data_IF_057790363556
#
_entry.id   IF_057790363556
#
_cell.length_a   1.000
_cell.length_b   1.000
_cell.length_c   1.000
_cell.angle_alpha   90.00
_cell.angle_beta   90.00
_cell.angle_gamma   90.00
#
_symmetry.space_group_name_H-M   'P 1'
#
loop_
_entity.id
_entity.type
_entity.pdbx_description
1 polymer ?
#
# COMPACT_ATOMS: atom_id res chain seq x y z
N UNK A 1 -21.78 -1.19 -6.14
CA UNK A 1 -19.94 -1.05 -5.58
C UNK A 1 -19.31 0.36 -6.10
N UNK A 2 -19.00 0.75 -4.62
CA UNK A 2 -18.19 1.84 -5.35
C UNK A 2 -16.96 1.51 -5.42
N UNK A 3 -16.68 2.58 -6.27
CA UNK A 3 -14.95 2.55 -6.78
C UNK A 3 -14.45 3.58 -6.84
N UNK A 4 -13.08 3.30 -5.89
CA UNK A 4 -12.09 4.21 -5.54
C UNK A 4 -11.01 4.22 -6.51
N UNK A 5 -10.00 4.99 -6.79
CA UNK A 5 -8.83 5.76 -7.49
C UNK A 5 -8.01 6.16 -6.31
N UNK A 6 -6.84 5.71 -5.84
CA UNK A 6 -5.89 5.80 -4.59
C UNK A 6 -4.85 6.55 -5.86
N UNK A 7 -4.21 7.74 -5.87
CA UNK A 7 -2.54 8.01 -6.40
C UNK A 7 -1.97 8.11 -5.51
N UNK A 8 -0.66 7.18 -5.14
CA UNK A 8 -0.17 7.26 -4.44
C UNK A 8 0.24 5.77 -3.36
N UNK A 9 1.07 5.26 -4.05
CA UNK A 9 0.99 4.06 -2.61
C UNK A 9 1.59 3.65 -1.74
N UNK A 10 2.20 4.77 -1.05
CA UNK A 10 2.92 5.14 -0.09
C UNK A 10 2.07 4.74 1.22
N UNK A 11 2.90 4.40 2.32
CA UNK A 11 1.56 4.42 4.05
C UNK A 11 0.66 4.89 4.12
N UNK A 12 0.63 6.47 3.62
CA UNK A 12 -0.65 6.79 3.94
C UNK A 12 -1.85 6.20 2.47
N UNK A 13 -1.45 5.93 1.08
CA UNK A 13 -2.37 5.01 0.11
C UNK A 13 -2.43 4.04 0.76
N UNK A 14 -1.52 2.73 1.04
CA UNK A 14 -1.87 1.76 1.15
C UNK A 14 -3.04 1.36 2.85
N UNK A 15 -3.14 2.77 3.77
CA UNK A 15 -3.99 2.49 4.92
C UNK A 15 -4.86 3.21 4.30
N UNK A 16 -5.31 4.24 3.54
CA UNK A 16 -6.31 4.45 2.77
C UNK A 16 -7.31 3.19 2.35
N UNK A 17 -6.47 2.34 1.41
CA UNK A 17 -6.98 0.93 0.69
C UNK A 17 -7.38 0.31 1.58
N UNK A 18 -6.56 -0.42 3.02
CA UNK A 18 -6.88 -1.02 3.92
C UNK A 18 -8.12 -0.58 4.60
N UNK A 19 -8.51 0.73 4.85
CA UNK A 19 -9.31 1.39 5.69
C UNK A 19 -11.11 1.37 4.61
N UNK A 20 -10.58 1.57 3.33
CA UNK A 20 -11.91 1.37 2.64
C UNK A 20 -12.06 0.02 2.85
N UNK A 21 -10.79 -0.93 2.43
CA UNK A 21 -11.45 -2.61 1.85
C UNK A 21 -12.18 -2.83 3.66
N UNK A 22 -11.69 -2.71 4.70
CA UNK A 22 -12.80 -2.45 6.00
C UNK A 22 -13.56 -2.43 5.87
N UNK A 23 -14.40 -1.05 5.79
CA UNK A 23 -15.72 -0.10 5.76
C UNK A 23 -16.42 -1.01 4.48
N UNK A 24 -15.91 -1.57 3.43
CA UNK A 24 -16.38 -2.15 2.20
C UNK A 24 -15.81 -3.58 1.48
N UNK A 25 -16.22 -4.47 2.10
CA UNK A 25 -15.39 -5.68 0.99
C UNK A 25 -15.86 -5.70 0.03
N UNK A 26 -16.95 -5.07 -0.95
CA UNK A 26 -17.15 -5.28 -2.04
C UNK A 26 -16.77 -3.84 -2.83
N UNK A 27 -16.16 -2.87 -2.27
CA UNK A 27 -15.27 -1.44 -2.72
C UNK A 27 -14.68 -2.10 -3.82
N UNK A 28 -14.06 -1.58 -4.59
CA UNK A 28 -12.91 -1.73 -6.40
C UNK A 28 -12.08 -0.48 -5.52
N UNK A 29 -11.06 -1.19 -5.87
CA UNK A 29 -10.09 -0.54 -5.24
C UNK A 29 -8.64 -0.37 -6.21
N UNK A 30 -8.57 0.77 -6.78
CA UNK A 30 -7.30 0.71 -7.32
C UNK A 30 -6.35 1.55 -6.98
N UNK A 31 -5.50 1.11 -6.38
CA UNK A 31 -3.77 1.74 -5.79
C UNK A 31 -3.10 1.82 -7.06
N UNK A 32 -2.76 3.54 -7.48
CA UNK A 32 -1.68 3.60 -8.25
C UNK A 32 -0.33 4.22 -7.88
N UNK A 33 0.98 3.32 -8.22
CA UNK A 33 2.23 3.94 -7.72
C UNK A 33 2.83 3.95 -8.76
N UNK A 34 4.04 4.66 -8.75
CA UNK A 34 5.36 5.27 -9.47
C UNK A 34 6.29 3.91 -10.03
N UNK A 35 6.64 3.21 -8.50
CA UNK A 35 7.26 1.94 -8.40
C UNK A 35 6.87 0.66 -9.33
N UNK A 36 7.66 -0.05 -9.90
CA UNK A 36 6.97 -1.27 -10.32
C UNK A 36 6.78 -2.46 -9.47
N UNK A 37 7.44 -2.43 -7.97
CA UNK A 37 7.22 -3.06 -7.00
C UNK A 37 5.89 -2.87 -6.34
N UNK A 38 4.99 -4.12 -5.82
CA UNK A 38 4.52 -3.79 -4.79
C UNK A 38 4.43 -2.86 -3.60
N UNK A 39 3.39 -2.51 -3.02
CA UNK A 39 3.96 -1.36 -1.60
C UNK A 39 4.97 -1.99 -0.65
N UNK A 40 5.97 -1.26 -0.62
CA UNK A 40 7.16 -2.28 0.96
C UNK A 40 7.49 -0.91 1.46
N UNK A 41 7.34 -1.45 3.02
CA UNK A 41 8.05 -0.52 3.81
C UNK A 41 10.03 -0.24 3.66
N UNK A 42 9.48 1.33 3.11
CA UNK A 42 11.19 1.69 2.59
C UNK A 42 11.78 1.98 3.99
N UNK A 43 11.18 2.09 4.79
CA UNK A 43 11.89 2.36 6.25
C UNK A 43 12.31 1.29 6.61
N UNK A 44 12.24 -0.36 6.21
CA UNK A 44 12.73 -1.42 6.12
C UNK A 44 14.33 -1.83 5.67
N UNK A 45 14.47 -1.41 4.67
CA UNK A 45 15.71 -0.75 3.94
C UNK A 45 17.21 -1.01 4.74
N UNK A 46 16.98 -0.09 5.58
CA UNK A 46 18.33 -0.30 6.35
C UNK A 46 18.36 -1.58 7.09
N UNK A 47 17.27 -2.45 7.90
CA UNK A 47 17.12 -3.41 8.78
C UNK A 47 18.21 -4.27 8.05
N UNK A 48 17.23 -4.43 6.77
CA UNK A 48 17.19 -5.72 5.67
C UNK A 48 18.83 -5.44 5.19
N UNK A 49 19.04 -4.58 4.87
CA UNK A 49 20.81 -4.63 4.49
C UNK A 49 21.77 -4.28 5.54
N UNK A 50 21.16 -4.78 7.15
CA UNK A 50 22.13 -4.69 8.30
C UNK A 50 21.71 -6.32 8.88
N UNK A 51 21.33 -6.57 7.95
CA UNK A 51 20.90 -8.49 7.91
C UNK A 51 20.37 -8.69 9.69
N UNK A 52 19.18 -7.39 9.52
CA UNK A 52 18.21 -7.69 10.75
C UNK A 52 17.06 -8.52 10.51
N UNK A 53 16.34 -8.45 9.55
CA UNK A 53 15.20 -8.56 8.57
C UNK A 53 15.86 -9.42 7.53
N UNK A 54 14.21 -10.17 7.30
CA UNK A 54 14.45 -10.79 5.63
C UNK A 54 13.55 -10.52 4.89
#
# INVERSE_FOLDING_TARGET
MPRHVIIGNGPAGVVAAETLRHADAQADITLIGDEPEPPYSRMAIPYLLMARID
#
